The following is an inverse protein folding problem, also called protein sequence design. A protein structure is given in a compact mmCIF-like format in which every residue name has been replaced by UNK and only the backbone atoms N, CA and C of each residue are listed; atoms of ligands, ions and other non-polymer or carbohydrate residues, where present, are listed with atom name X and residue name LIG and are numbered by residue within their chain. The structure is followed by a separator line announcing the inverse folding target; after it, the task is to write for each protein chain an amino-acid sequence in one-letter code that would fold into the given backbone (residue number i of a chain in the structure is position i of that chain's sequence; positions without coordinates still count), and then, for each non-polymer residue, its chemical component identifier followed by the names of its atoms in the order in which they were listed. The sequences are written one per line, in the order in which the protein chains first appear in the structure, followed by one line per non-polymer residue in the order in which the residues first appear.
data_IF_915106761305
#
_entry.id   IF_915106761305
#
_cell.length_a   1.000
_cell.length_b   1.000
_cell.length_c   1.000
_cell.angle_alpha   90.00
_cell.angle_beta   90.00
_cell.angle_gamma   90.00
#
_symmetry.space_group_name_H-M   'P 1'
#
loop_
_entity.id
_entity.type
_entity.pdbx_description
1 polymer ?
#
# COMPACT_ATOMS: atom_id res chain seq x y z
N UNK A 1 1.06 14.99 3.85
CA UNK A 1 1.41 14.30 5.48
C UNK A 1 3.05 14.22 4.77
N UNK A 2 3.99 13.91 5.74
CA UNK A 2 5.11 13.49 5.27
C UNK A 2 4.93 12.36 6.74
N UNK A 3 5.25 11.17 6.03
CA UNK A 3 5.47 10.22 6.68
C UNK A 3 6.16 9.81 8.15
N UNK A 4 7.14 10.80 8.16
CA UNK A 4 8.22 11.01 9.85
C UNK A 4 6.94 11.55 10.63
N UNK A 5 6.13 11.92 10.40
CA UNK A 5 5.04 11.84 11.19
C UNK A 5 4.27 10.43 11.75
N UNK A 6 4.04 9.52 11.32
CA UNK A 6 3.62 8.08 11.45
C UNK A 6 4.61 7.34 12.61
N UNK A 7 4.57 7.67 13.71
CA UNK A 7 5.84 7.14 14.84
C UNK A 7 6.33 5.52 14.45
N UNK A 8 5.14 4.80 14.13
CA UNK A 8 4.78 3.34 14.41
C UNK A 8 4.97 2.72 12.69
N UNK A 9 5.24 3.15 11.70
CA UNK A 9 5.41 2.68 10.39
C UNK A 9 6.76 2.77 10.51
N UNK A 10 7.50 1.42 9.90
CA UNK A 10 8.33 0.64 9.52
C UNK A 10 8.72 0.90 8.18
N UNK A 11 9.84 0.99 7.58
CA UNK A 11 10.45 1.68 6.15
C UNK A 11 10.72 0.09 5.96
N UNK A 12 10.49 -0.37 4.61
CA UNK A 12 10.72 -1.90 4.21
C UNK A 12 11.89 -1.52 2.98
N UNK A 13 11.33 -0.57 2.54
CA UNK A 13 12.57 -0.12 0.80
C UNK A 13 11.68 0.79 -0.12
N UNK A 14 12.75 0.46 -0.90
CA UNK A 14 12.30 1.77 -1.92
C UNK A 14 12.09 0.97 -3.50
N UNK A 15 11.42 1.45 -4.00
CA UNK A 15 11.22 1.10 -5.49
C UNK A 15 11.81 1.28 -6.44
N UNK A 16 12.40 0.42 -7.59
CA UNK A 16 13.04 0.99 -7.95
C UNK A 16 12.82 0.55 -9.74
N UNK A 17 13.13 0.83 -10.92
CA UNK A 17 13.51 -0.06 -12.03
C UNK A 17 13.96 -1.10 -12.28
N UNK A 18 13.88 -2.10 -12.95
CA UNK A 18 13.85 -3.53 -12.88
C UNK A 18 14.91 -3.49 -14.28
N UNK A 19 16.28 -3.69 -14.09
CA UNK A 19 17.49 -3.65 -14.55
C UNK A 19 17.03 -4.80 -16.06
N UNK A 20 16.47 -5.68 -15.85
CA UNK A 20 16.00 -6.53 -16.58
C UNK A 20 14.77 -6.79 -17.82
N UNK A 21 13.67 -5.75 -17.30
CA UNK A 21 12.57 -5.32 -17.57
C UNK A 21 11.99 -4.11 -17.55
N UNK A 22 12.04 -3.09 -18.24
CA UNK A 22 11.53 -1.52 -18.37
C UNK A 22 9.97 -1.72 -17.83
N UNK A 23 9.49 -2.27 -18.05
CA UNK A 23 7.73 -2.15 -17.55
C UNK A 23 7.77 -3.42 -16.09
N UNK A 24 8.84 -3.20 -15.65
CA UNK A 24 8.53 -3.98 -13.93
C UNK A 24 9.21 -2.82 -13.43
N UNK A 25 8.95 -2.60 -11.46
CA UNK A 25 9.21 -2.30 -10.70
C UNK A 25 9.49 -3.35 -9.80
N UNK A 26 11.31 -3.02 -9.04
CA UNK A 26 11.88 -3.99 -8.12
C UNK A 26 11.52 -3.52 -6.72
N UNK A 27 11.40 -3.88 -5.87
CA UNK A 27 11.74 -4.01 -4.31
C UNK A 27 13.25 -3.80 -3.56
N UNK A 28 14.18 -2.39 -3.71
CA UNK A 28 15.03 -2.87 -2.94
C UNK A 28 14.94 -2.38 -1.77
N UNK A 29 15.24 -3.68 -1.13
CA UNK A 29 14.75 -3.95 0.50
C UNK A 29 15.64 -3.07 1.41
N UNK A 30 15.41 -2.45 2.39
CA UNK A 30 16.47 -2.18 3.42
C UNK A 30 17.10 -3.00 4.15
N UNK A 31 18.40 -3.01 4.74
CA UNK A 31 19.17 -3.97 5.06
C UNK A 31 18.87 -4.75 6.49
N UNK A 32 17.84 -3.64 7.13
CA UNK A 32 17.16 -4.57 8.36
C UNK A 32 15.69 -5.35 8.08
N UNK A 33 15.46 -5.57 7.23
CA UNK A 33 13.97 -6.03 6.67
C UNK A 33 14.51 -7.58 6.50
N UNK A 34 14.01 -8.43 7.22
CA UNK A 34 14.46 -10.16 6.70
C UNK A 34 13.10 -10.34 6.04
N UNK A 35 13.72 -11.47 5.46
CA UNK A 35 12.73 -12.10 4.10
C UNK A 35 11.71 -12.85 4.88
N UNK A 36 11.91 -12.95 6.77
CA UNK A 36 10.42 -13.27 7.71
C UNK A 36 9.69 -12.34 7.77
N UNK A 37 10.30 -11.34 8.03
CA UNK A 37 9.36 -9.82 8.02
C UNK A 37 8.45 -9.64 7.13
N UNK A 38 9.26 -9.87 5.59
CA UNK A 38 8.25 -9.64 4.58
C UNK A 38 7.00 -10.56 3.93
N UNK A 39 7.52 -11.77 4.72
CA UNK A 39 6.74 -13.37 4.58
C UNK A 39 5.42 -12.85 5.69
N UNK A 40 5.57 -12.51 6.70
CA UNK A 40 4.54 -12.21 7.74
C UNK A 40 3.33 -11.67 7.61
N UNK A 41 2.21 -12.70 7.48
CA UNK A 41 0.82 -12.78 7.03
C UNK A 41 -0.29 -11.92 8.22
N UNK A 42 0.27 -11.25 9.01
CA UNK A 42 -0.59 -10.40 10.12
C UNK A 42 -1.05 -9.08 8.93
N UNK A 43 -2.23 -9.13 9.39
CA UNK A 43 -3.15 -7.66 9.09
C UNK A 43 -2.44 -6.56 9.13
N UNK A 44 -2.15 -5.57 8.56
CA UNK A 44 -1.26 -4.42 8.18
C UNK A 44 -1.78 -3.23 7.59
N UNK A 45 -1.30 -2.51 7.85
CA UNK A 45 -1.82 -1.31 6.80
C UNK A 45 -0.45 -0.60 6.34
N UNK A 46 -0.10 -0.36 5.24
CA UNK A 46 0.81 0.09 4.61
C UNK A 46 0.71 1.71 3.97
N UNK A 47 1.67 2.03 3.64
CA UNK A 47 1.99 3.59 2.89
C UNK A 47 2.77 3.80 1.74
N UNK A 48 2.23 4.05 0.77
CA UNK A 48 3.06 4.32 -0.33
C UNK A 48 3.52 6.28 -0.11
N UNK A 49 4.95 5.93 -0.48
CA UNK A 49 5.04 7.81 -0.25
C UNK A 49 6.16 7.87 -1.38
N UNK A 50 5.70 9.26 -1.79
CA UNK A 50 7.01 9.86 -2.75
C UNK A 50 7.78 11.24 -2.16
N UNK A 51 9.17 10.88 -1.94
CA UNK A 51 9.71 11.90 -1.72
C UNK A 51 9.07 12.79 0.22
N UNK A 52 8.80 11.11 0.65
CA UNK A 52 8.76 10.88 2.13
C UNK A 52 7.11 11.68 2.04
N UNK A 53 6.19 12.61 1.28
CA UNK A 53 5.18 12.59 1.61
C UNK A 53 4.26 11.43 0.72
N UNK A 54 2.71 11.28 1.81
CA UNK A 54 1.94 9.73 1.77
C UNK A 54 1.04 10.36 0.50
N UNK A 55 0.90 8.67 -0.21
CA UNK A 55 0.06 9.46 -1.58
C UNK A 55 -1.05 8.07 -1.50
N UNK A 56 -0.37 7.12 -0.83
CA UNK A 56 -1.14 5.89 -0.36
C UNK A 56 -1.39 5.68 0.82
N UNK A 57 -2.54 5.20 1.60
CA UNK A 57 -3.15 4.65 2.58
C UNK A 57 -4.15 3.21 2.60
N UNK A 58 -3.09 2.16 2.72
CA UNK A 58 -4.14 0.84 3.05
C UNK A 58 -4.01 -0.37 3.36
N UNK A 59 -4.61 -1.15 3.88
CA UNK A 59 -4.93 -2.12 4.46
C UNK A 59 -5.08 -3.26 3.88
N UNK A 60 -4.04 -4.44 4.48
CA UNK A 60 -3.48 -5.73 3.39
C UNK A 60 -3.57 -7.21 4.64
N UNK A 61 -4.22 -8.16 4.67
CA UNK A 61 -4.07 -9.31 5.02
C UNK A 61 -3.61 -10.61 3.88
N UNK A 62 -2.89 -10.27 2.98
CA UNK A 62 -2.67 -10.85 2.47
C UNK A 62 -2.00 -12.21 2.45
N UNK A 63 -1.89 -13.36 2.10
CA UNK A 63 -1.20 -14.94 2.56
C UNK A 63 0.59 -14.70 2.10
N UNK A 64 0.63 -13.74 1.16
CA UNK A 64 1.95 -13.57 0.76
C UNK A 64 2.85 -12.56 1.50
N UNK A 65 2.03 -12.40 2.71
CA UNK A 65 2.68 -10.76 4.01
C UNK A 65 2.83 -9.75 3.37
N UNK A 66 3.50 -9.02 3.64
CA UNK A 66 4.31 -7.73 3.15
C UNK A 66 4.48 -7.46 1.26
N UNK A 67 5.32 -8.89 1.58
CA UNK A 67 6.04 -9.08 -0.30
C UNK A 67 4.94 -8.91 -0.94
N UNK A 68 3.84 -9.97 -0.77
CA UNK A 68 2.40 -9.96 -1.67
C UNK A 68 1.38 -8.73 -1.67
N UNK A 69 1.53 -7.64 -1.11
CA UNK A 69 1.09 -6.68 -0.89
C UNK A 69 1.42 -5.44 -1.94
N UNK A 70 3.21 -5.71 -2.28
CA UNK A 70 3.62 -4.66 -2.63
C UNK A 70 3.81 -5.15 -4.18
N UNK A 71 3.86 -6.56 -4.49
CA UNK A 71 3.70 -7.28 -5.38
C UNK A 71 3.05 -6.70 -6.62
N UNK A 72 1.44 -5.43 -6.35
CA UNK A 72 0.77 -5.52 -6.73
C UNK A 72 0.72 -3.81 -7.34
N UNK A 73 2.24 -3.57 -6.84
CA UNK A 73 3.00 -2.49 -7.70
C UNK A 73 4.15 -2.55 -8.49
N UNK A 74 4.68 -3.85 -8.38
CA UNK A 74 6.15 -4.17 -8.82
C UNK A 74 6.06 -5.05 -10.43
N UNK A 75 4.53 -5.91 -10.50
CA UNK A 75 4.10 -6.56 -11.66
C UNK A 75 4.80 -5.89 -13.22
N UNK A 76 4.01 -4.96 -13.21
CA UNK A 76 4.27 -3.93 -14.59
C UNK A 76 2.99 -4.55 -15.06
N UNK A 77 2.56 -4.13 -16.03
CA UNK A 77 1.47 -4.74 -17.00
C UNK A 77 0.70 -5.77 -17.57
N UNK A 78 0.06 -6.15 -17.08
CA UNK A 78 0.04 -7.88 -16.97
C UNK A 78 -1.67 -8.58 -17.69
N UNK A 79 -1.94 -9.23 -18.46
CA UNK A 79 -3.31 -9.57 -19.03
C UNK A 79 -4.35 -9.74 -17.35
N UNK A 80 -5.39 -9.17 -18.00
CA UNK A 80 -6.70 -9.19 -16.28
C UNK A 80 -6.10 -8.24 -15.35
N UNK A 81 -4.85 -7.45 -15.40
CA UNK A 81 -4.60 -6.44 -14.04
C UNK A 81 -5.90 -5.42 -14.00
N UNK A 82 -6.23 -5.55 -13.10
CA UNK A 82 -7.26 -4.11 -12.69
C UNK A 82 -6.81 -2.88 -12.94
N UNK A 83 -8.21 -1.95 -13.38
CA UNK A 83 -7.47 -0.37 -13.30
C UNK A 83 -6.85 0.00 -12.37
N UNK A 84 -7.23 -0.30 -10.89
CA UNK A 84 -6.83 0.61 -9.85
C UNK A 84 -5.08 0.05 -9.68
N UNK A 85 -4.92 -1.48 -9.77
CA UNK A 85 -3.72 -2.23 -9.73
C UNK A 85 -2.59 -1.70 -10.63
N UNK A 86 -3.16 -1.04 -12.18
CA UNK A 86 -2.47 -0.48 -13.29
C UNK A 86 -2.04 1.09 -12.90
N UNK A 87 -3.32 1.81 -12.46
CA UNK A 87 -2.94 2.95 -11.70
C UNK A 87 -1.66 3.34 -10.80
N UNK A 88 -1.62 2.22 -10.18
CA UNK A 88 -1.02 2.32 -8.80
C UNK A 88 0.32 2.06 -9.32
N UNK A 89 0.74 1.16 -10.49
CA UNK A 89 1.75 0.73 -10.99
C UNK A 89 2.45 1.69 -11.30
N UNK A 90 2.00 2.33 -12.57
CA UNK A 90 2.01 3.50 -13.83
C UNK A 90 2.56 4.86 -12.76
N UNK A 91 1.60 5.05 -11.51
CA UNK A 91 2.38 6.03 -11.34
C UNK A 91 3.59 5.94 -10.30
N UNK A 92 3.68 5.04 -9.85
CA UNK A 92 5.22 4.82 -9.35
C UNK A 92 5.70 4.65 -10.65
N UNK A 93 6.01 4.08 -11.20
CA UNK A 93 6.95 4.63 -12.66
C UNK A 93 7.44 5.51 -13.41
N UNK A 94 6.05 6.45 -13.40
CA UNK A 94 6.05 8.23 -13.71
C UNK A 94 6.88 8.63 -12.86
N UNK A 95 6.54 8.45 -11.44
CA UNK A 95 7.70 9.13 -10.11
C UNK A 95 9.26 8.88 -10.06
N UNK A 96 9.40 7.39 -10.33
CA UNK A 96 10.60 6.71 -10.46
C UNK A 96 11.41 7.36 -11.82
N UNK A 97 11.01 7.15 -13.17
CA UNK A 97 10.89 8.09 -14.50
C UNK A 97 11.55 9.35 -13.88
N UNK A 98 10.74 10.00 -13.34
CA UNK A 98 11.03 11.45 -12.79
C UNK A 98 12.07 11.59 -11.81
N UNK A 99 12.76 11.13 -11.46
CA UNK A 99 13.77 11.09 -10.78
C UNK A 99 13.77 11.14 -8.93
N UNK A 100 11.92 10.69 -8.68
CA UNK A 100 11.78 10.78 -7.51
C UNK A 100 11.67 9.74 -6.85
N UNK A 101 12.14 9.89 -5.05
CA UNK A 101 12.32 8.36 -4.17
C UNK A 101 11.14 8.14 -4.12
N UNK A 102 10.20 6.49 -4.05
CA UNK A 102 9.06 6.31 -4.05
C UNK A 102 9.54 4.88 -3.47
N UNK A 103 8.54 5.11 -1.46
CA UNK A 103 8.72 4.09 -0.30
C UNK A 103 7.83 3.65 -0.30
N UNK A 104 7.98 1.93 0.53
CA UNK A 104 7.20 1.37 0.99
C UNK A 104 7.15 1.41 2.42
N UNK A 105 5.83 1.33 3.75
CA UNK A 105 5.93 1.70 4.80
C UNK A 105 5.04 0.87 5.40
N UNK A 106 4.90 0.13 6.66
CA UNK A 106 3.82 -0.88 7.19
C UNK A 106 4.05 -0.34 8.78
N UNK A 107 2.56 -0.59 8.93
CA UNK A 107 2.37 -0.17 10.32
C UNK A 107 1.74 -1.89 10.65
N UNK A 108 2.12 -2.83 11.57
CA UNK A 108 1.81 -4.30 11.49
C UNK A 108 0.68 -3.98 12.67
N UNK A 109 -0.57 -4.71 12.01
CA UNK A 109 -1.53 -4.87 13.60
C UNK A 109 -1.39 -5.75 14.71
N UNK A 110 -1.08 -5.02 15.43
CA UNK A 110 -0.83 -5.49 17.20
C UNK A 110 -1.42 -6.36 17.11
N UNK A 111 -1.09 -7.40 18.58
CA UNK A 111 -1.99 -7.87 18.67
C UNK A 111 -2.22 -8.12 20.69
N UNK A 112 -3.29 -8.00 21.01
CA UNK A 112 -3.54 -7.93 22.60
C UNK A 112 -4.18 -9.59 22.79
N UNK A 113 -3.90 -9.38 24.85
CA UNK A 113 -4.19 -10.84 24.97
C UNK A 113 -5.65 -10.39 25.88
N UNK A 114 -6.71 -10.97 24.98
CA UNK A 114 -8.35 -11.22 25.72
C UNK A 114 -8.61 -12.05 26.74
N UNK A 115 -9.35 -12.23 27.56
CA UNK A 115 -10.25 -13.62 27.89
C UNK A 115 -11.35 -13.49 27.21
N UNK A 116 -11.61 -14.54 26.74
CA UNK A 116 -13.04 -15.20 25.87
C UNK A 116 -13.81 -16.11 26.62
N UNK A 117 -15.06 -16.04 27.06
CA UNK A 117 -15.98 -16.96 27.99
C UNK A 117 -15.95 -18.07 26.51
N UNK A 118 -15.65 -19.49 27.28
CA UNK A 118 -15.81 -20.83 26.61
C UNK A 118 -17.11 -21.66 27.63
N UNK A 119 -17.40 -22.81 27.05
CA UNK A 119 -18.54 -23.63 28.17
C UNK A 119 -17.92 -23.60 28.89
N UNK A 120 -16.45 -23.92 29.52
CA UNK A 120 -15.97 -24.18 30.91
C UNK A 120 -15.18 -23.34 31.83
N UNK A 121 -15.78 -21.61 31.42
CA UNK A 121 -14.98 -20.45 31.62
C UNK A 121 -14.67 -19.75 30.87
N UNK A 122 -13.17 -19.22 31.44
CA UNK A 122 -12.88 -18.16 30.72
C UNK A 122 -11.37 -18.77 29.52
N UNK A 123 -11.11 -18.23 28.25
CA UNK A 123 -9.63 -18.62 28.02
C UNK A 123 -8.80 -17.47 28.03
N UNK A 124 -8.07 -17.42 28.12
CA UNK A 124 -6.93 -16.20 27.25
C UNK A 124 -6.24 -16.63 25.86
N UNK A 125 -6.84 -15.64 25.01
CA UNK A 125 -6.17 -15.69 23.59
C UNK A 125 -5.36 -14.92 23.24
N UNK A 126 -4.28 -14.93 22.47
CA UNK A 126 -4.00 -13.74 21.66
C UNK A 126 -5.06 -13.19 20.38
N UNK A 127 -5.35 -11.86 20.61
CA UNK A 127 -6.61 -11.22 19.23
C UNK A 127 -5.40 -10.02 18.26
N UNK A 128 -5.15 -10.77 17.21
CA UNK A 128 -4.85 -9.48 16.35
C UNK A 128 -6.05 -8.46 16.28
N UNK A 129 -5.65 -7.16 16.37
CA UNK A 129 -6.63 -5.72 16.39
C UNK A 129 -6.69 -5.76 14.78
N UNK A 130 -8.13 -5.48 14.65
CA UNK A 130 -8.23 -5.13 13.47
C UNK A 130 -7.99 -4.21 12.35
N UNK A 131 -7.06 -4.63 11.35
CA UNK A 131 -6.18 -3.67 10.48
C UNK A 131 -7.42 -2.67 9.76
N UNK A 132 -8.05 -3.39 9.53
CA UNK A 132 -9.10 -2.19 8.87
C UNK A 132 -9.87 -1.22 9.62
N UNK A 133 -9.62 -1.05 10.86
CA UNK A 133 -9.72 -0.23 11.95
C UNK A 133 -8.59 0.67 12.02
N UNK A 134 -7.70 0.41 12.07
CA UNK A 134 -6.56 0.83 11.94
C UNK A 134 -5.91 1.81 10.19
N UNK A 135 -6.29 0.83 9.24
CA UNK A 135 -6.54 1.34 8.26
C UNK A 135 -7.43 3.12 8.33
N UNK A 136 -8.95 2.96 8.71
CA UNK A 136 -9.69 3.76 8.73
C UNK A 136 -9.00 5.13 9.83
N UNK A 137 -8.19 4.71 11.00
CA UNK A 137 -7.86 6.13 12.14
C UNK A 137 -6.87 6.29 10.71
N UNK A 138 -6.00 6.03 10.27
CA UNK A 138 -4.80 6.22 9.31
C UNK A 138 -5.31 7.51 8.43
N UNK A 139 -6.23 6.94 7.51
CA UNK A 139 -6.89 8.11 6.51
C UNK A 139 -7.73 8.96 7.16
N UNK A 140 -8.27 8.93 8.49
CA UNK A 140 -9.16 9.90 8.81
C UNK A 140 -7.99 11.31 9.04
N UNK A 141 -7.19 10.70 9.98
CA UNK A 141 -5.98 11.34 10.54
C UNK A 141 -5.69 12.27 9.77
N UNK A 142 -4.86 11.62 8.24
CA UNK A 142 -4.50 12.02 7.36
C UNK A 142 -5.48 13.00 6.88
N UNK A 143 -6.95 12.66 6.44
CA UNK A 143 -8.10 13.91 6.23
C UNK A 143 -8.21 14.85 6.99
N UNK A 144 -8.17 14.86 8.27
CA UNK A 144 -7.90 15.93 9.71
C UNK A 144 -7.04 16.91 9.15
N UNK A 145 -6.07 16.57 8.86
CA UNK A 145 -4.62 17.44 8.74
C UNK A 145 -4.41 18.18 7.19
N UNK A 146 -5.27 17.13 5.97
CA UNK A 146 -5.00 17.61 5.12
C UNK A 146 -5.91 18.38 3.99
N UNK A 147 -7.09 18.41 4.44
CA UNK A 147 -8.69 18.80 4.24
C UNK A 147 -8.53 17.89 2.86
N UNK A 148 -7.96 16.34 2.60
CA UNK A 148 -8.10 15.86 1.30
C UNK A 148 -7.45 14.50 1.77
N UNK A 149 -7.95 13.36 1.15
CA UNK A 149 -7.71 12.28 1.15
C UNK A 149 -6.08 12.24 0.42
N UNK A 150 -5.75 10.66 0.32
CA UNK A 150 -3.95 10.56 0.10
C UNK A 150 -4.29 10.49 -1.47
N UNK A 151 -3.83 11.10 -2.51
CA UNK A 151 -3.46 11.03 -3.73
C UNK A 151 -4.42 9.60 -4.53
N UNK A 152 -3.52 8.68 -4.11
CA UNK A 152 -4.19 7.36 -4.59
C UNK A 152 -5.71 6.53 -3.71
N UNK A 153 -5.91 7.04 -2.88
CA UNK A 153 -7.38 6.88 -2.41
C UNK A 153 -8.20 7.12 -3.33
N UNK A 154 -8.68 6.88 -4.55
CA UNK A 154 -9.79 7.59 -4.89
C UNK A 154 -10.90 6.81 -4.67
N UNK A 155 -11.04 5.74 -4.44
CA UNK A 155 -12.15 5.39 -3.59
C UNK A 155 -12.86 6.00 -2.97
N UNK A 156 -12.09 6.22 -1.76
CA UNK A 156 -12.57 7.36 -1.03
C UNK A 156 -12.68 8.99 -1.11
N UNK A 157 -12.07 9.37 -1.73
CA UNK A 157 -12.52 10.68 -2.35
C UNK A 157 -12.95 11.05 -3.43
N UNK A 158 -13.85 10.21 -4.42
CA UNK A 158 -14.76 9.77 -4.90
C UNK A 158 -14.52 10.33 -6.46
N UNK A 159 -12.87 10.48 -6.31
CA UNK A 159 -12.29 10.58 -7.64
C UNK A 159 -11.66 9.51 -8.77
N UNK A 160 -12.15 9.67 -10.12
CA UNK A 160 -12.45 8.64 -11.21
C UNK A 160 -10.82 8.37 -11.76
N UNK A 161 -10.36 7.27 -11.71
CA UNK A 161 -9.28 7.13 -12.23
C UNK A 161 -9.03 7.75 -13.51
N UNK A 162 -9.65 7.43 -14.39
CA UNK A 162 -9.61 8.32 -16.04
C UNK A 162 -9.22 9.63 -15.99
N UNK A 163 -9.77 10.29 -14.56
CA UNK A 163 -9.11 11.75 -15.13
C UNK A 163 -7.88 12.09 -14.16
N UNK A 164 -7.45 11.14 -13.89
CA UNK A 164 -5.79 11.09 -13.50
C UNK A 164 -5.09 11.58 -14.32
N UNK A 165 -4.80 10.56 -15.71
CA UNK A 165 -4.28 10.37 -16.48
C UNK A 165 -3.71 9.20 -16.81
N UNK A 166 -3.42 8.35 -15.41
CA UNK A 166 -2.81 7.78 -14.89
C UNK A 166 -3.17 5.85 -15.48
N UNK A 167 -4.45 6.03 -16.07
CA UNK A 167 -5.00 4.86 -17.26
C UNK A 167 -4.33 4.85 -18.75
N UNK A 168 -3.91 6.02 -18.80
CA UNK A 168 -3.09 6.28 -20.30
C UNK A 168 -2.03 4.93 -20.43
N UNK A 169 -2.48 3.91 -21.60
CA UNK A 169 -1.95 2.47 -22.10
C UNK A 169 -2.67 1.35 -21.32
N UNK A 170 -3.70 2.10 -20.30
CA UNK A 170 -4.03 0.63 -20.09
C UNK A 170 -5.37 0.22 -21.07
N UNK A 171 -5.01 -1.36 -21.18
CA UNK A 171 -6.02 -1.88 -22.69
C UNK A 171 -7.03 -1.98 -22.14
N UNK A 172 -8.34 -1.40 -22.46
CA UNK A 172 -9.66 -1.61 -22.00
C UNK A 172 -10.24 -0.32 -21.56
N UNK A 173 -9.33 0.85 -22.22
CA UNK A 173 -10.03 2.15 -22.35
C UNK A 173 -10.07 2.58 -23.45
N UNK A 174 -11.02 1.83 -24.36
CA UNK A 174 -11.33 2.52 -25.65
C UNK A 174 -11.23 3.63 -25.81
N UNK A 175 -9.90 4.36 -26.51
CA UNK A 175 -9.97 6.28 -26.55
C UNK A 175 -10.91 6.28 -27.27
N UNK A 176 -11.89 6.85 -26.81
CA UNK A 176 -13.31 7.12 -27.52
C UNK A 176 -12.86 8.64 -27.78
N UNK A 177 -12.16 9.09 -28.48
CA UNK A 177 -11.35 10.06 -29.22
C UNK A 177 -12.69 10.72 -30.01
N UNK A 178 -13.14 11.66 -29.62
CA UNK A 178 -14.38 12.70 -30.36
C UNK A 178 -13.63 13.93 -30.96
#
# INVERSE_FOLDING_TARGET
MNISHVTNAQRVGQLGTSATHDRKLTLITDAGITREQLKNETGRVYFLTVDGEIKKIGGSQSKGGIQATIQAYLGGFAPGMSPRSYCGWNYCRQKIQAGHLVEFWFILAPTTTAQIPTMNGFKQVEIALDFHQIESACVQEYVSVENDYPYLNMQESGRKWIDTGLLEGYPGIIDTGS
#
